data_IF_503008804412
#
_entry.id   IF_503008804412
#
_cell.length_a   1.000
_cell.length_b   1.000
_cell.length_c   1.000
_cell.angle_alpha   90.00
_cell.angle_beta   90.00
_cell.angle_gamma   90.00
#
_symmetry.space_group_name_H-M   'P 1'
#
loop_
_entity.id
_entity.type
_entity.pdbx_description
1 polymer ?
#
# COMPACT_ATOMS: atom_id res chain seq x y z
N UNK A 1 -3.12 -13.73 8.85
CA UNK A 1 -3.63 -13.37 7.25
C UNK A 1 -4.30 -14.23 6.97
N UNK A 2 -5.75 -13.90 6.27
CA UNK A 2 -6.05 -14.61 5.50
C UNK A 2 -5.53 -15.56 4.16
N UNK A 3 -5.76 -16.45 3.54
CA UNK A 3 -6.00 -16.15 2.26
C UNK A 3 -6.73 -15.39 1.38
N UNK A 4 -6.49 -14.93 0.51
CA UNK A 4 -7.55 -14.13 -0.66
C UNK A 4 -8.12 -15.26 -1.42
N UNK A 5 -9.56 -14.93 -1.01
CA UNK A 5 -10.93 -15.75 -1.77
C UNK A 5 -10.54 -16.01 -3.33
N UNK A 6 -11.40 -16.58 -4.24
CA UNK A 6 -11.26 -16.95 -5.83
C UNK A 6 -11.92 -15.38 -6.14
N UNK A 7 -13.08 -14.85 -5.64
CA UNK A 7 -13.99 -13.76 -5.65
C UNK A 7 -12.51 -12.25 -5.41
N UNK A 8 -12.12 -12.35 -4.40
CA UNK A 8 -11.18 -11.22 -4.28
C UNK A 8 -10.18 -11.32 -5.49
N UNK A 9 -9.32 -12.40 -5.60
CA UNK A 9 -8.30 -12.81 -6.92
C UNK A 9 -8.81 -12.12 -7.91
N UNK A 10 -9.84 -12.14 -8.44
CA UNK A 10 -10.92 -11.98 -9.74
C UNK A 10 -11.24 -10.36 -10.08
N UNK A 11 -11.60 -9.66 -8.05
CA UNK A 11 -11.66 -8.12 -8.07
C UNK A 11 -9.84 -7.59 -8.41
N UNK A 12 -9.41 -8.13 -7.65
CA UNK A 12 -8.11 -7.40 -8.05
C UNK A 12 -7.04 -7.85 -9.07
N UNK A 13 -7.52 -8.71 -9.61
CA UNK A 13 -6.99 -8.83 -11.09
C UNK A 13 -8.38 -7.85 -12.20
N UNK A 14 -9.22 -6.99 -11.90
CA UNK A 14 -9.98 -7.06 -12.87
C UNK A 14 -9.40 -5.60 -13.61
N UNK A 15 -9.74 -5.53 -14.74
CA UNK A 15 -9.53 -4.12 -15.68
C UNK A 15 -9.76 -2.67 -14.46
N UNK A 16 -10.83 -3.29 -13.92
CA UNK A 16 -11.37 -1.63 -13.13
C UNK A 16 -10.00 -1.69 -11.82
N UNK A 17 -9.94 -2.47 -11.63
CA UNK A 17 -8.83 -2.63 -10.49
C UNK A 17 -7.66 -1.83 -11.07
N UNK A 18 -7.26 -2.44 -12.05
CA UNK A 18 -5.94 -1.66 -12.70
C UNK A 18 -6.05 -0.32 -13.42
N UNK A 19 -6.87 0.11 -13.70
CA UNK A 19 -7.51 1.47 -14.03
C UNK A 19 -7.29 2.13 -12.43
N UNK A 20 -8.65 1.54 -11.79
CA UNK A 20 -7.92 2.21 -10.34
C UNK A 20 -6.50 2.66 -9.84
N UNK A 21 -5.75 1.53 -9.72
CA UNK A 21 -4.43 1.75 -8.69
C UNK A 21 -3.39 2.73 -10.13
N UNK A 22 -3.93 2.40 -11.61
CA UNK A 22 -3.36 4.00 -12.36
C UNK A 22 -3.51 5.28 -11.38
N UNK A 23 -4.97 5.55 -11.28
CA UNK A 23 -4.89 6.59 -10.75
C UNK A 23 -4.32 7.07 -9.49
N UNK A 24 -4.52 5.95 -8.31
CA UNK A 24 -3.49 5.81 -7.37
C UNK A 24 -2.32 6.62 -7.44
N UNK A 25 -1.20 5.44 -8.30
CA UNK A 25 0.07 5.81 -8.60
C UNK A 25 -0.12 7.13 -9.16
N UNK A 26 -0.55 7.71 -9.83
CA UNK A 26 -0.91 9.03 -10.15
C UNK A 26 -0.69 10.26 -9.20
N UNK A 27 -1.70 9.85 -8.82
CA UNK A 27 -1.93 11.07 -7.54
C UNK A 27 -0.78 10.72 -6.55
N UNK A 28 0.09 9.29 -6.25
CA UNK A 28 0.98 9.39 -5.41
C UNK A 28 2.06 9.85 -6.26
N UNK A 29 2.44 9.92 -6.95
CA UNK A 29 3.67 10.54 -8.30
C UNK A 29 3.59 12.48 -7.81
N UNK A 30 2.09 12.59 -7.92
CA UNK A 30 2.12 14.02 -7.59
C UNK A 30 2.32 14.81 -6.06
N UNK A 31 1.46 13.72 -5.16
CA UNK A 31 1.41 14.05 -3.95
C UNK A 31 2.94 14.05 -3.19
N UNK A 32 4.18 13.09 -3.87
CA UNK A 32 5.26 12.46 -3.17
C UNK A 32 6.19 13.93 -3.12
N UNK A 33 5.69 14.17 -4.84
CA UNK A 33 6.95 15.75 -4.99
C UNK A 33 8.26 14.51 -4.98
N UNK A 34 8.80 13.23 -5.47
CA UNK A 34 10.31 13.06 -4.86
C UNK A 34 10.67 13.06 -6.23
N UNK A 35 11.81 12.89 -6.20
CA UNK A 35 12.74 13.10 -7.55
C UNK A 35 12.90 11.56 -8.05
N UNK A 36 13.31 11.40 -8.97
CA UNK A 36 13.67 10.37 -9.74
C UNK A 36 14.88 9.77 -9.20
N UNK A 37 14.74 8.66 -8.75
CA UNK A 37 16.28 7.86 -7.65
C UNK A 37 16.00 7.37 -6.49
N UNK A 38 14.41 8.08 -6.46
CA UNK A 38 13.93 7.78 -4.62
C UNK A 38 13.46 6.51 -4.54
N UNK A 39 14.23 5.53 -3.11
CA UNK A 39 13.67 4.50 -2.61
C UNK A 39 12.20 4.50 -2.62
N UNK A 40 11.71 3.21 -3.12
CA UNK A 40 10.16 2.75 -2.87
C UNK A 40 9.91 1.53 -1.99
N UNK A 41 8.64 1.46 -1.32
CA UNK A 41 7.78 0.34 -1.16
C UNK A 41 6.65 0.16 -1.41
N UNK A 42 6.48 -0.64 -2.28
CA UNK A 42 5.45 -1.33 -2.43
C UNK A 42 4.54 -2.38 -1.55
N UNK A 43 4.04 -2.07 -0.21
CA UNK A 43 3.45 -3.22 0.56
C UNK A 43 2.43 -3.73 0.26
N UNK A 44 2.42 -4.84 0.26
CA UNK A 44 0.96 -6.05 0.20
C UNK A 44 0.99 -5.47 -1.53
N UNK A 45 1.90 -5.77 -2.43
CA UNK A 45 2.08 -5.60 -4.21
C UNK A 45 1.08 -6.61 -4.78
N UNK A 46 0.13 -7.26 -4.30
CA UNK A 46 -0.82 -8.11 -4.82
C UNK A 46 -0.14 -8.67 -5.83
N UNK A 47 -0.76 -8.70 -7.69
CA UNK A 47 0.31 -9.38 -8.99
C UNK A 47 0.72 -8.64 -9.26
N UNK A 48 1.11 -7.12 -8.62
CA UNK A 48 2.27 -5.99 -9.12
C UNK A 48 1.97 -5.18 -10.23
N UNK A 49 0.88 -5.14 -10.26
CA UNK A 49 0.01 -4.16 -11.02
C UNK A 49 0.72 -2.73 -10.50
N UNK A 50 0.60 -2.01 -9.10
CA UNK A 50 1.27 -1.13 -8.78
C UNK A 50 2.74 -0.49 -9.14
N UNK A 51 3.04 -2.31 -8.90
CA UNK A 51 5.16 -1.93 -8.42
C UNK A 51 4.84 -1.44 -10.14
N UNK A 52 4.54 -2.27 -11.49
CA UNK A 52 5.30 -1.73 -12.52
C UNK A 52 4.80 -0.52 -12.78
N UNK A 53 3.86 0.04 -12.09
CA UNK A 53 3.50 1.66 -12.74
C UNK A 53 4.56 1.96 -11.70
N UNK A 54 4.50 1.87 -10.63
CA UNK A 54 5.99 3.22 -10.33
C UNK A 54 7.10 3.33 -10.48
N UNK A 55 7.53 1.86 -11.03
CA UNK A 55 8.61 1.68 -12.02
C UNK A 55 8.77 2.59 -12.65
N UNK A 56 7.88 2.40 -14.27
CA UNK A 56 7.41 3.08 -15.23
C UNK A 56 7.40 4.67 -14.66
N UNK A 57 6.90 4.85 -13.88
CA UNK A 57 6.37 6.70 -14.03
C UNK A 57 7.53 7.38 -12.58
N UNK A 58 7.99 6.52 -11.97
CA UNK A 58 8.78 7.22 -11.17
C UNK A 58 10.19 7.10 -11.22
N UNK A 59 10.33 6.22 -11.55
CA UNK A 59 12.23 5.60 -12.22
C UNK A 59 12.81 5.66 -10.62
N UNK A 60 11.98 4.80 -9.74
CA UNK A 60 13.15 4.61 -8.51
C UNK A 60 14.32 3.99 -8.81
N UNK A 61 15.07 4.40 -7.82
CA UNK A 61 16.62 3.88 -7.57
C UNK A 61 16.75 2.57 -7.09
N UNK A 62 15.46 2.16 -6.03
CA UNK A 62 15.33 1.44 -5.46
C UNK A 62 13.78 0.73 -5.26
N UNK A 63 13.13 -0.12 -5.92
CA UNK A 63 11.91 -0.75 -5.62
C UNK A 63 11.93 -1.91 -4.69
N UNK A 64 11.81 -1.48 -3.50
CA UNK A 64 11.13 -3.13 -3.02
C UNK A 64 9.41 -3.49 -3.26
N UNK A 65 9.16 -4.43 -3.47
CA UNK A 65 7.62 -5.25 -3.16
C UNK A 65 7.60 -6.35 -2.61
N UNK A 66 6.51 -6.23 -1.79
CA UNK A 66 6.30 -7.41 -1.11
C UNK A 66 4.49 -7.70 -1.15
N UNK A 67 4.39 -9.47 -0.55
CA UNK A 67 3.06 -9.37 -0.26
C UNK A 67 3.15 -10.98 0.49
N UNK A 68 2.26 -11.01 1.28
CA UNK A 68 2.28 -12.22 2.16
C UNK A 68 1.83 -13.20 1.43
N UNK A 69 1.00 -13.15 0.02
CA UNK A 69 0.63 -14.36 -0.36
C UNK A 69 1.70 -15.00 -1.57
N UNK A 70 2.34 -15.87 -1.01
CA UNK A 70 3.63 -16.45 -2.31
C UNK A 70 3.35 -16.49 -3.85
N UNK A 71 1.83 -16.84 -3.89
CA UNK A 71 1.21 -17.08 -5.52
C UNK A 71 1.01 -15.36 -6.02
N UNK A 72 0.76 -14.35 -5.19
CA UNK A 72 0.54 -13.20 -5.60
C UNK A 72 2.26 -12.59 -5.97
N UNK A 73 3.27 -13.08 -5.20
CA UNK A 73 4.41 -12.68 -5.48
C UNK A 73 4.99 -12.42 -7.13
N UNK A 74 5.04 -14.45 -7.07
CA UNK A 74 4.76 -15.44 -8.22
C UNK A 74 4.02 -14.79 -9.33
N UNK A 75 2.95 -14.11 -9.65
CA UNK A 75 2.19 -13.37 -10.35
C UNK A 75 3.00 -11.89 -10.69
N UNK A 76 3.58 -11.14 -9.47
CA UNK A 76 4.19 -9.89 -9.68
C UNK A 76 5.31 -10.03 -10.53
N UNK A 77 5.85 -11.17 -10.31
CA UNK A 77 7.45 -11.31 -11.03
C UNK A 77 7.23 -11.61 -12.25
N UNK A 78 6.35 -12.38 -12.71
CA UNK A 78 5.56 -12.77 -13.78
C UNK A 78 5.40 -10.99 -15.05
N UNK A 79 4.84 -10.21 -14.33
CA UNK A 79 4.06 -9.30 -14.76
C UNK A 79 5.16 -8.27 -15.11
N UNK A 80 6.17 -8.39 -13.80
CA UNK A 80 7.39 -7.14 -13.78
C UNK A 80 8.49 -7.68 -15.03
N UNK A 81 8.51 -9.06 -15.75
CA UNK A 81 9.33 -9.50 -16.18
C UNK A 81 8.58 -9.30 -17.89
N UNK A 82 7.53 -8.90 -18.35
CA UNK A 82 6.97 -8.71 -19.35
C UNK A 82 7.15 -7.12 -19.08
N UNK A 83 7.38 -6.21 -18.29
CA UNK A 83 7.73 -5.28 -18.20
C UNK A 83 8.68 -4.81 -18.10
N UNK A 84 9.58 -5.59 -18.53
CA UNK A 84 11.40 -5.46 -18.64
C UNK A 84 11.84 -5.23 -16.99
N UNK A 85 11.11 -5.12 -16.06
CA UNK A 85 11.25 -4.45 -14.60
C UNK A 85 11.67 -5.08 -14.03
N UNK A 86 11.89 -6.18 -14.22
CA UNK A 86 12.48 -7.89 -12.98
C UNK A 86 13.68 -7.09 -12.36
N UNK A 87 14.78 -6.99 -13.00
CA UNK A 87 16.17 -6.32 -12.72
C UNK A 87 16.01 -5.87 -11.32
N UNK A 88 14.92 -4.58 -11.59
CA UNK A 88 15.24 -3.46 -10.26
C UNK A 88 14.32 -3.29 -9.78
N UNK A 89 13.15 -3.98 -9.54
CA UNK A 89 12.37 -4.55 -8.19
C UNK A 89 12.55 -5.83 -7.53
N UNK A 90 12.83 -5.46 -6.22
CA UNK A 90 13.12 -6.44 -5.22
C UNK A 90 11.58 -7.06 -5.21
N UNK A 91 11.64 -8.22 -5.17
CA UNK A 91 10.13 -9.09 -4.48
C UNK A 91 10.51 -9.82 -3.71
N UNK A 92 9.52 -9.65 -2.57
CA UNK A 92 9.87 -10.46 -1.05
C UNK A 92 8.36 -11.25 -1.04
N UNK A 93 8.44 -12.28 -0.11
CA UNK A 93 7.28 -12.90 0.56
C UNK A 93 7.49 -12.27 2.37
N UNK A 94 6.75 -11.57 2.32
CA UNK A 94 7.01 -10.73 3.40
C UNK A 94 5.42 -10.63 4.52
N UNK A 95 5.23 -10.70 5.56
CA UNK A 95 4.36 -9.89 6.73
C UNK A 95 4.35 -8.43 6.78
N UNK A 96 3.53 -8.15 7.02
CA UNK A 96 3.64 -6.16 7.05
C UNK A 96 3.58 -5.86 8.35
N UNK A 97 3.59 -6.87 9.77
CA UNK A 97 3.52 -6.64 11.05
C UNK A 97 5.16 -6.46 10.99
N UNK A 98 5.79 -7.12 10.46
CA UNK A 98 7.35 -7.60 10.48
C UNK A 98 8.38 -7.58 9.00
N UNK A 99 8.50 -6.04 8.70
CA UNK A 99 8.91 -6.41 7.74
C UNK A 99 10.63 -6.53 7.42
N UNK A 100 11.08 -7.08 6.79
CA UNK A 100 12.72 -7.33 6.50
C UNK A 100 13.34 -6.41 5.54
N UNK A 101 13.11 -4.96 6.19
CA UNK A 101 13.81 -3.90 6.12
C UNK A 101 14.91 -3.29 7.06
N UNK A 102 15.75 -2.44 7.24
CA UNK A 102 16.17 -1.91 8.39
C UNK A 102 15.12 -0.56 8.39
N UNK A 103 15.52 -0.04 9.17
CA UNK A 103 14.86 1.52 8.91
C UNK A 103 15.40 2.47 8.80
N UNK A 104 13.95 3.34 8.27
CA UNK A 104 14.95 4.87 7.39
C UNK A 104 15.30 4.54 5.94
N UNK A 105 14.86 3.18 5.87
CA UNK A 105 15.31 2.58 4.16
C UNK A 105 14.37 2.77 3.06
N UNK A 106 13.42 3.73 2.95
CA UNK A 106 12.48 4.23 2.00
C UNK A 106 12.35 5.92 2.02
N UNK A 107 12.17 6.32 1.13
CA UNK A 107 11.56 7.91 0.96
C UNK A 107 10.11 7.53 0.60
N UNK A 108 9.22 6.62 0.41
CA UNK A 108 8.41 6.70 0.28
C UNK A 108 7.48 4.95 0.40
N UNK A 109 6.46 5.00 0.90
CA UNK A 109 5.95 3.74 1.04
C UNK A 109 4.57 3.78 0.30
N UNK A 110 4.45 3.02 -0.40
CA UNK A 110 2.76 2.56 -1.31
C UNK A 110 2.04 1.87 -0.46
N UNK A 111 1.12 1.86 -0.52
CA UNK A 111 -0.38 0.89 -0.03
C UNK A 111 -1.76 1.16 -0.70
N UNK A 112 -2.07 0.51 -1.33
CA UNK A 112 -3.67 0.30 -1.57
C UNK A 112 -4.62 -1.15 -1.61
N UNK A 113 -5.64 -0.89 -0.52
CA UNK A 113 -6.00 -1.98 -0.34
C UNK A 113 -5.66 -3.49 0.48
N UNK A 114 -4.66 -3.34 1.46
CA UNK A 114 -4.01 -3.88 2.30
C UNK A 114 -4.05 -4.17 3.85
N UNK A 115 -3.83 -3.04 4.10
CA UNK A 115 -4.37 -2.76 5.80
C UNK A 115 -5.36 -3.44 6.07
N UNK A 116 -6.33 -3.30 5.76
CA UNK A 116 -7.91 -3.75 6.26
C UNK A 116 -7.65 -5.27 6.29
N UNK A 117 -6.85 -6.03 5.75
CA UNK A 117 -6.82 -7.73 5.98
C UNK A 117 -5.79 -7.92 6.67
N UNK A 118 -5.12 -6.61 7.79
CA UNK A 118 -3.95 -7.37 9.19
C UNK A 118 -4.64 -7.32 10.34
N UNK A 119 -4.78 -8.16 10.74
CA UNK A 119 -5.49 -8.10 12.23
C UNK A 119 -4.86 -7.12 13.15
N UNK A 120 -3.60 -6.59 12.99
CA UNK A 120 -2.78 -6.42 13.66
C UNK A 120 -2.26 -5.40 12.67
N UNK A 121 -3.19 -4.42 12.52
CA UNK A 121 -2.70 -3.08 11.40
C UNK A 121 -1.87 -2.27 12.17
N UNK A 122 -1.97 -2.21 13.26
CA UNK A 122 -1.66 -1.00 14.07
C UNK A 122 0.17 -1.29 14.19
N UNK A 123 0.56 -2.76 14.31
CA UNK A 123 1.75 -3.08 14.20
C UNK A 123 2.35 -2.89 12.63
N UNK A 124 1.67 -3.32 11.55
CA UNK A 124 1.56 -2.96 9.93
C UNK A 124 1.94 -1.34 10.19
N UNK A 125 1.19 -0.69 10.73
CA UNK A 125 2.13 0.81 10.32
C UNK A 125 2.87 1.66 11.33
N UNK A 126 3.11 0.66 12.79
CA UNK A 126 4.45 0.85 12.90
C UNK A 126 5.75 0.96 12.36
N UNK A 127 5.75 -0.59 11.71
CA UNK A 127 6.18 -0.66 10.39
C UNK A 127 6.83 0.35 9.74
N UNK A 128 5.63 0.30 8.85
CA UNK A 128 5.62 1.77 8.04
C UNK A 128 6.40 3.13 8.76
N UNK A 129 6.08 3.20 9.76
CA UNK A 129 6.78 4.55 10.43
C UNK A 129 8.33 4.07 10.37
N UNK A 130 8.96 2.67 10.92
CA UNK A 130 9.80 2.75 11.02
C UNK A 130 11.12 2.39 9.57
N UNK A 131 10.32 1.95 8.74
CA UNK A 131 11.18 1.69 7.32
C UNK A 131 11.48 2.95 6.80
N UNK A 132 10.01 4.54 6.99
CA UNK A 132 10.18 5.07 6.01
C UNK A 132 11.59 6.31 6.94
N UNK A 133 12.08 6.88 5.97
CA UNK A 133 13.02 7.86 6.55
C UNK A 133 12.24 9.01 7.02
N UNK A 134 12.97 10.06 7.43
CA UNK A 134 12.93 11.45 7.33
C UNK A 134 12.55 12.20 6.69
N UNK A 135 10.91 12.74 6.91
CA UNK A 135 10.88 13.90 5.77
C UNK A 135 10.02 12.61 4.36
N UNK A 136 9.66 11.18 4.57
CA UNK A 136 9.32 10.25 3.74
C UNK A 136 7.69 10.30 3.65
N UNK A 137 7.38 9.87 3.07
CA UNK A 137 6.12 9.65 2.55
C UNK A 137 5.14 8.38 2.60
N UNK A 138 4.15 8.17 3.16
CA UNK A 138 3.22 7.39 2.80
C UNK A 138 1.68 7.46 2.74
N UNK A 139 1.79 6.54 1.42
CA UNK A 139 0.25 6.84 0.85
C UNK A 139 -0.56 5.48 0.88
N UNK A 140 -1.62 6.00 1.31
CA UNK A 140 -2.80 4.71 1.42
C UNK A 140 -4.11 5.22 1.16
N UNK A 141 -4.51 3.61 0.92
CA UNK A 141 -6.02 3.78 0.14
C UNK A 141 -6.95 2.94 0.43
N UNK A 142 -7.80 2.92 1.83
CA UNK A 142 -8.55 1.90 2.98
C UNK A 142 -10.08 2.22 2.43
N UNK A 143 -10.31 0.84 2.70
CA UNK A 143 -12.12 1.00 2.86
C UNK A 143 -12.31 1.41 4.08
N UNK A 144 -12.88 2.16 4.66
CA UNK A 144 -13.50 2.31 6.17
C UNK A 144 -14.32 1.04 6.78
N UNK A 145 -14.63 0.49 7.96
CA UNK A 145 -15.74 -0.28 9.07
C UNK A 145 -16.78 0.11 8.21
N UNK A 146 -17.25 1.35 8.40
CA UNK A 146 -18.29 1.50 7.88
C UNK A 146 -18.67 1.58 6.51
N UNK A 147 -18.14 1.61 5.38
CA UNK A 147 -18.22 1.02 4.24
C UNK A 147 -18.70 -0.24 3.93
N UNK A 148 -17.24 -1.12 3.85
CA UNK A 148 -17.39 -2.59 3.97
C UNK A 148 -18.63 -3.19 4.81
N UNK A 149 -19.48 -2.33 6.08
CA UNK A 149 -20.76 -2.90 6.39
C UNK A 149 -21.47 -2.60 5.50
N UNK A 150 -21.74 -1.97 4.72
CA UNK A 150 -22.57 -1.81 3.43
C UNK A 150 -22.51 -1.94 2.48
N UNK A 151 -23.94 -2.03 1.84
CA UNK A 151 -24.16 -2.78 -0.23
C UNK A 151 -23.83 -3.93 -0.23
N UNK A 152 -23.14 -4.47 -1.10
CA UNK A 152 -22.30 -5.62 -1.63
C UNK A 152 -20.84 -6.11 -1.39
N UNK A 153 -20.51 -5.18 -0.27
CA UNK A 153 -19.23 -5.29 0.36
C UNK A 153 -19.20 -6.02 1.37
N UNK A 154 -20.97 -6.25 1.86
CA UNK A 154 -21.38 -6.91 3.34
C UNK A 154 -20.92 -8.36 2.88
N UNK A 155 -21.24 -8.65 1.69
CA UNK A 155 -21.27 -10.10 1.73
C UNK A 155 -19.97 -10.55 0.64
N UNK A 156 -18.88 -9.73 1.19
CA UNK A 156 -17.59 -10.37 0.94
C UNK A 156 -17.33 -10.80 2.43
N UNK A 157 -16.28 -12.14 2.45
CA UNK A 157 -16.15 -12.76 3.40
C UNK A 157 -14.93 -11.87 4.11
N UNK A 158 -15.20 -10.40 4.70
CA UNK A 158 -13.87 -9.97 5.28
C UNK A 158 -14.08 -9.92 7.19
N UNK A 159 -13.00 -9.82 7.59
CA UNK A 159 -13.56 -10.00 9.45
C UNK A 159 -13.67 -8.00 9.76
N UNK A 160 -15.11 -8.18 9.62
CA UNK A 160 -15.15 -6.36 9.77
C UNK A 160 -14.77 -6.05 11.19
N UNK A 161 -14.89 -6.92 12.44
CA UNK A 161 -14.69 -7.08 13.34
C UNK A 161 -13.18 -6.04 14.13
N UNK A 162 -11.96 -6.49 13.19
CA UNK A 162 -10.35 -5.89 12.86
C UNK A 162 -10.40 -4.75 12.10
N UNK A 163 -11.42 -4.08 11.47
CA UNK A 163 -11.51 -2.96 10.83
C UNK A 163 -11.27 -1.44 11.33
N UNK A 164 -11.05 -0.76 10.81
CA UNK A 164 -11.15 0.56 11.81
C UNK A 164 -11.68 1.81 11.40
N UNK A 165 -11.75 2.89 11.43
CA UNK A 165 -12.93 4.38 10.93
C UNK A 165 -11.87 5.23 10.13
N UNK A 166 -12.15 6.21 9.67
CA UNK A 166 -11.48 7.09 9.16
C UNK A 166 -10.48 7.94 10.75
N UNK A 167 -11.26 7.89 12.01
CA UNK A 167 -10.63 8.60 13.21
C UNK A 167 -9.79 7.80 13.92
N UNK A 168 -10.29 6.19 13.78
CA UNK A 168 -8.61 5.18 14.30
C UNK A 168 -7.63 5.21 13.43
N UNK A 169 -7.88 5.54 12.37
CA UNK A 169 -6.41 5.54 11.18
C UNK A 169 -5.83 6.45 11.23
N UNK A 170 -6.27 7.94 11.55
CA UNK A 170 -5.56 9.49 12.08
C UNK A 170 -4.78 9.15 13.22
N UNK A 171 -5.82 8.84 14.27
CA UNK A 171 -4.96 8.51 15.28
C UNK A 171 -3.73 7.74 15.57
N UNK A 172 -3.99 6.27 14.86
CA UNK A 172 -2.90 5.39 15.07
C UNK A 172 -2.05 6.15 14.16
N UNK A 173 -1.68 6.59 12.82
CA UNK A 173 -0.89 7.55 12.06
C UNK A 173 0.24 8.18 13.04
N UNK A 174 -1.13 9.13 13.94
CA UNK A 174 -0.11 9.93 14.73
C UNK A 174 0.92 9.41 15.67
N UNK A 175 -0.24 8.30 16.16
CA UNK A 175 0.63 7.37 17.26
C UNK A 175 1.84 7.16 17.05
N UNK A 176 1.97 7.15 15.34
CA UNK A 176 3.02 5.81 15.44
C UNK A 176 3.96 6.94 14.31
N UNK A 177 4.23 8.65 14.39
CA UNK A 177 5.24 9.53 14.28
C UNK A 177 4.39 9.96 12.90
N UNK A 178 3.71 9.59 12.11
CA UNK A 178 3.29 9.80 10.90
C UNK A 178 2.26 10.66 10.52
N UNK A 179 2.24 11.76 10.37
CA UNK A 179 1.31 13.27 9.80
C UNK A 179 0.36 13.11 8.84
N UNK A 180 -1.04 13.18 8.70
CA UNK A 180 -1.58 13.03 7.61
C UNK A 180 -1.56 14.29 7.29
N UNK A 181 -1.57 14.55 5.61
CA UNK A 181 -1.40 15.77 4.72
C UNK A 181 -2.70 15.98 3.72
N UNK A 182 -3.25 17.31 4.78
CA UNK A 182 -4.47 17.48 4.04
C UNK A 182 -5.67 16.59 4.01
N UNK A 183 -6.62 16.78 3.68
CA UNK A 183 -7.57 16.04 4.19
C UNK A 183 -7.58 14.36 3.61
N UNK A 184 -8.31 13.60 3.95
CA UNK A 184 -8.66 12.24 3.56
C UNK A 184 -9.90 12.27 2.25
N UNK A 185 -9.11 11.86 0.80
CA UNK A 185 -9.63 11.98 -0.36
C UNK A 185 -10.82 10.95 -0.32
N UNK A 186 -11.65 10.65 -0.96
CA UNK A 186 -12.54 9.80 -1.28
C UNK A 186 -12.78 9.29 -3.02
N UNK A 187 -11.79 8.08 -2.96
CA UNK A 187 -11.78 7.51 -4.47
C UNK A 187 -12.93 6.28 -4.28
N UNK A 188 -12.94 5.83 -5.99
CA UNK A 188 -14.26 4.85 -5.72
C UNK A 188 -14.36 3.45 -4.85
N UNK A 189 -13.60 3.07 -4.62
CA UNK A 189 -13.13 2.26 -3.81
C UNK A 189 -12.93 2.43 -2.17
N UNK A 190 -12.63 3.71 -1.74
CA UNK A 190 -11.56 3.45 -0.99
C UNK A 190 -12.12 5.08 0.11
N UNK A 191 -12.91 5.06 1.24
CA UNK A 191 -13.22 6.53 1.83
C UNK A 191 -12.14 6.95 2.94
N UNK A 192 -11.08 6.34 3.27
CA UNK A 192 -9.65 6.47 3.51
C UNK A 192 -8.13 6.33 2.57
N UNK A 193 -8.31 7.31 2.02
CA UNK A 193 -7.40 8.27 1.24
C UNK A 193 -6.32 9.19 1.29
N UNK A 194 -5.52 9.07 1.26
CA UNK A 194 -4.51 10.38 1.37
C UNK A 194 -2.76 10.05 1.57
N UNK A 195 -2.14 10.50 2.19
CA UNK A 195 -0.47 10.80 2.28
C UNK A 195 -0.44 11.50 3.58
N UNK A 196 0.36 10.25 4.60
CA UNK A 196 1.07 11.03 5.70
C UNK A 196 2.74 10.97 5.08
N UNK A 197 2.92 12.04 6.18
CA UNK A 197 4.60 12.28 6.57
C UNK A 197 5.26 12.06 7.38
N UNK A 198 6.60 11.29 7.47
CA UNK A 198 7.15 11.42 8.52
C UNK A 198 7.85 12.28 8.95
N UNK A 199 8.19 13.46 10.22
CA UNK A 199 8.38 14.98 10.11
C UNK A 199 10.36 14.58 10.05
N UNK A 200 10.59 15.42 9.91
CA UNK A 200 12.49 15.35 9.17
C UNK A 200 12.60 15.84 10.61
N UNK A 201 13.80 14.61 10.56
CA UNK A 201 14.33 14.93 12.38
C UNK A 201 14.83 16.08 12.50
N UNK A 202 15.03 16.74 13.28
CA UNK A 202 15.31 18.42 13.70
C UNK A 202 17.22 18.45 14.01
#
# INVERSE_FOLDING_TARGET
MARMSFFERWLVNSPFRAWLQRREVDAFARWTGLAPGAAFLDLGCGPGAASALIWERMQPNILAAFDFDPAMVKLARRRLQRRGAHTNVRLLVADATHMPFPDASFDAVFESGVVHHIPDWQAALREVARVLGDGGRFWFAEPSRGRLSRGLYRMLPHAVESMFDAEEWRTTLADVGLHVEGDLQKLPLWDICGVAAKPKGG
#
